data_IF_252623743054
#
_entry.id   IF_252623743054
#
_cell.length_a   1.000
_cell.length_b   1.000
_cell.length_c   1.000
_cell.angle_alpha   90.00
_cell.angle_beta   90.00
_cell.angle_gamma   90.00
#
_symmetry.space_group_name_H-M   'P 1'
#
loop_
_entity.id
_entity.type
_entity.pdbx_description
1 polymer ?
#
# COMPACT_ATOMS: atom_id res chain seq x y z
N UNK A 1 -0.34 1.97 10.97
CA UNK A 1 -0.97 1.02 11.38
C UNK A 1 -1.79 1.30 12.81
N UNK A 2 -2.91 0.74 12.67
CA UNK A 2 -3.93 2.18 13.77
C UNK A 2 -4.11 1.14 14.99
N UNK A 3 -3.43 2.15 16.21
CA UNK A 3 -3.42 1.00 17.58
C UNK A 3 -4.86 1.30 18.30
N UNK A 4 -5.96 2.50 17.68
CA UNK A 4 -7.27 2.65 18.41
C UNK A 4 -8.52 2.20 17.85
N UNK A 5 -9.54 1.66 18.05
CA UNK A 5 -10.90 1.60 17.58
C UNK A 5 -11.82 2.93 17.11
N UNK A 6 -11.23 3.98 17.85
CA UNK A 6 -11.66 5.21 17.94
C UNK A 6 -11.65 6.33 16.86
N UNK A 7 -9.74 6.18 16.37
CA UNK A 7 -9.42 6.41 15.29
C UNK A 7 -9.68 5.70 13.93
N UNK A 8 -9.88 4.94 14.15
CA UNK A 8 -10.66 4.01 12.79
C UNK A 8 -11.57 4.43 12.28
N UNK A 9 -12.32 5.10 13.20
CA UNK A 9 -13.90 5.03 12.67
C UNK A 9 -13.91 6.15 12.34
N UNK A 10 -13.18 7.41 13.06
CA UNK A 10 -12.95 8.90 12.29
C UNK A 10 -12.36 8.77 11.45
N UNK A 11 -11.40 7.95 10.58
CA UNK A 11 -10.61 7.74 9.63
C UNK A 11 -11.53 7.45 8.17
N UNK A 12 -12.58 6.68 8.51
CA UNK A 12 -13.43 6.12 8.13
C UNK A 12 -14.40 7.13 7.51
N UNK A 13 -14.96 8.15 8.15
CA UNK A 13 -15.42 9.26 8.09
C UNK A 13 -15.05 9.91 7.44
N UNK A 14 -13.85 10.31 7.27
CA UNK A 14 -13.13 11.40 6.68
C UNK A 14 -12.73 10.95 5.58
N UNK A 15 -12.21 9.80 5.43
CA UNK A 15 -12.18 8.85 3.81
C UNK A 15 -13.61 8.54 3.06
N UNK A 16 -14.52 8.28 3.65
CA UNK A 16 -16.11 8.84 2.89
C UNK A 16 -16.16 10.36 2.23
N UNK A 17 -15.84 11.12 3.26
CA UNK A 17 -15.73 12.52 3.10
C UNK A 17 -14.93 12.81 1.43
N UNK A 18 -13.39 12.34 1.84
CA UNK A 18 -12.68 12.97 0.58
C UNK A 18 -12.40 12.02 -0.43
N UNK A 19 -12.59 10.51 -0.53
CA UNK A 19 -12.51 9.67 -1.48
C UNK A 19 -13.50 8.71 -2.18
N UNK A 20 -14.83 9.48 -2.17
CA UNK A 20 -16.56 9.20 -2.59
C UNK A 20 -15.98 8.40 -3.41
N UNK A 21 -16.65 7.38 -3.14
CA UNK A 21 -16.73 6.44 -4.51
C UNK A 21 -15.29 5.12 -4.37
N UNK A 22 -14.27 5.44 -3.49
CA UNK A 22 -13.25 4.45 -3.36
C UNK A 22 -13.29 4.11 -2.13
N UNK A 23 -13.46 2.48 -2.28
CA UNK A 23 -13.66 1.41 -1.30
C UNK A 23 -12.27 1.56 0.15
N UNK A 24 -12.31 1.34 1.22
CA UNK A 24 -11.38 1.41 2.21
C UNK A 24 -11.40 0.22 2.72
N UNK A 25 -10.33 -0.26 2.81
CA UNK A 25 -9.83 -1.71 2.70
C UNK A 25 -9.03 -1.98 4.11
N UNK A 26 -9.74 -1.86 5.36
CA UNK A 26 -8.60 -1.98 6.79
C UNK A 26 -7.89 -3.43 6.62
N UNK A 27 -6.65 -3.52 6.36
CA UNK A 27 -6.53 -4.89 6.68
C UNK A 27 -5.92 -5.19 7.93
N UNK A 28 -5.87 -5.65 8.78
CA UNK A 28 -5.29 -6.39 10.25
C UNK A 28 -4.09 -6.75 9.84
N UNK A 29 -2.71 -5.91 10.44
CA UNK A 29 -1.54 -6.63 10.27
C UNK A 29 -0.93 -7.00 11.40
N UNK A 30 -1.01 -8.60 11.70
CA UNK A 30 -0.33 -8.90 13.07
C UNK A 30 0.72 -8.75 12.80
N UNK A 31 1.83 -8.83 13.89
CA UNK A 31 2.70 -8.65 14.00
C UNK A 31 4.05 -7.48 13.39
N UNK A 32 3.26 -6.41 13.00
CA UNK A 32 3.73 -5.31 12.20
C UNK A 32 4.04 -5.43 11.06
N UNK A 33 4.15 -6.46 10.37
CA UNK A 33 4.24 -6.93 8.77
C UNK A 33 3.46 -6.08 8.16
N UNK A 34 3.65 -5.34 7.31
CA UNK A 34 2.50 -4.74 6.36
C UNK A 34 2.74 -5.92 4.45
N UNK A 35 4.18 -6.26 4.38
CA UNK A 35 4.01 -6.92 2.88
C UNK A 35 2.78 -8.45 2.98
N UNK A 36 3.47 -9.26 4.12
CA UNK A 36 2.61 -10.32 4.26
C UNK A 36 1.06 -10.53 3.73
N UNK A 37 0.50 -9.47 4.93
CA UNK A 37 -1.30 -9.40 4.55
C UNK A 37 -1.65 -8.38 3.49
N UNK A 38 -0.57 -7.40 3.09
CA UNK A 38 -1.07 -6.45 1.58
C UNK A 38 -0.72 -7.61 0.62
N UNK A 39 0.03 -9.03 0.31
CA UNK A 39 0.26 -10.02 -0.71
C UNK A 39 -1.00 -10.46 -0.63
N UNK A 40 -1.45 -11.07 0.32
CA UNK A 40 -1.93 -11.99 0.71
C UNK A 40 -3.57 -11.71 0.37
N UNK A 41 -4.36 -10.50 0.52
CA UNK A 41 -5.43 -9.55 -0.29
C UNK A 41 -5.02 -9.41 -1.68
N UNK A 42 -3.54 -9.12 -2.21
CA UNK A 42 -3.66 -9.36 -3.91
C UNK A 42 -4.31 -10.89 -4.49
N UNK A 43 -3.48 -11.51 -4.07
CA UNK A 43 -3.68 -12.80 -4.00
C UNK A 43 -5.04 -13.60 -3.87
N UNK A 44 -6.39 -12.92 -3.41
CA UNK A 44 -7.43 -12.99 -3.17
C UNK A 44 -8.31 -12.73 -4.04
N UNK A 45 -7.64 -10.91 -4.52
CA UNK A 45 -8.69 -10.41 -5.44
C UNK A 45 -8.61 -11.45 -6.95
N UNK A 46 -6.59 -11.68 -7.37
CA UNK A 46 -6.21 -11.99 -8.36
C UNK A 46 -6.97 -13.51 -8.17
N UNK A 47 -7.28 -14.33 -7.53
CA UNK A 47 -7.88 -15.35 -7.81
C UNK A 47 -9.52 -15.61 -8.17
N UNK A 48 -10.33 -14.11 -7.87
CA UNK A 48 -11.54 -13.94 -8.14
C UNK A 48 -11.59 -13.56 -9.58
N UNK A 49 -10.76 -12.76 -10.24
CA UNK A 49 -10.37 -12.77 -11.84
C UNK A 49 -9.07 -12.95 -12.06
N UNK A 50 -8.53 -14.34 -12.49
CA UNK A 50 -7.09 -14.58 -12.91
C UNK A 50 -6.65 -13.45 -13.83
N UNK A 51 -7.80 -13.46 -14.96
CA UNK A 51 -7.56 -12.73 -15.96
C UNK A 51 -7.08 -10.98 -15.84
N UNK A 52 -7.84 -10.53 -14.69
CA UNK A 52 -7.58 -8.99 -14.22
C UNK A 52 -6.17 -8.61 -14.04
N UNK A 53 -6.09 -7.41 -14.64
CA UNK A 53 -4.79 -6.49 -14.26
C UNK A 53 -5.12 -5.92 -12.95
N UNK A 54 -3.95 -6.19 -11.52
CA UNK A 54 -4.04 -5.32 -10.77
C UNK A 54 -3.04 -4.31 -10.78
N UNK A 55 -3.63 -2.92 -11.09
CA UNK A 55 -3.40 -1.81 -10.66
C UNK A 55 -2.84 -1.30 -9.30
N UNK A 56 -1.40 -1.51 -8.94
CA UNK A 56 -1.35 -0.88 -7.65
C UNK A 56 -0.34 0.70 -7.30
N UNK A 57 -0.86 1.52 -7.19
CA UNK A 57 -0.44 2.65 -6.57
C UNK A 57 0.19 2.87 -5.96
N UNK A 58 1.39 3.42 -6.33
CA UNK A 58 1.87 3.47 -4.22
C UNK A 58 2.56 4.90 -4.75
N UNK A 59 2.32 5.77 -2.93
CA UNK A 59 2.37 6.55 -3.51
C UNK A 59 4.20 6.77 -2.40
N UNK A 60 5.34 7.23 -2.55
CA UNK A 60 6.27 7.00 -2.52
C UNK A 60 6.96 8.86 -1.79
N UNK A 61 7.17 8.91 -0.75
CA UNK A 61 7.91 9.95 -0.42
C UNK A 61 9.04 10.09 -0.66
N UNK A 62 9.81 10.84 -1.83
CA UNK A 62 11.31 10.47 -2.02
C UNK A 62 11.72 11.82 -0.96
N UNK A 63 12.63 10.91 -0.09
CA UNK A 63 13.51 12.12 0.63
C UNK A 63 14.61 12.83 -0.10
N UNK A 64 15.43 13.44 0.16
CA UNK A 64 16.41 14.68 -0.74
C UNK A 64 17.90 13.98 -0.73
N UNK A 65 17.65 12.69 0.14
CA UNK A 65 19.10 12.22 0.00
C UNK A 65 18.23 10.37 0.42
N UNK A 66 19.19 9.87 -1.55
CA UNK A 66 19.14 8.21 -1.89
C UNK A 66 20.11 7.65 -0.63
N UNK A 67 21.05 8.04 0.09
CA UNK A 67 21.45 6.95 1.00
C UNK A 67 20.72 6.99 2.40
N UNK A 68 20.12 7.78 2.62
CA UNK A 68 18.69 7.99 3.70
C UNK A 68 17.83 6.75 3.61
N UNK A 69 17.34 6.62 1.83
CA UNK A 69 16.41 5.73 1.60
C UNK A 69 16.55 4.16 1.59
N UNK A 70 17.92 3.73 0.96
CA UNK A 70 18.33 2.59 1.53
C UNK A 70 18.45 2.16 2.90
N UNK A 71 18.59 2.70 3.86
CA UNK A 71 18.48 2.19 5.30
C UNK A 71 17.23 1.89 5.96
N UNK A 72 16.46 3.11 5.40
CA UNK A 72 15.06 3.19 6.31
C UNK A 72 13.76 2.58 5.22
N UNK A 73 13.84 2.86 3.66
CA UNK A 73 12.52 1.59 3.29
C UNK A 73 13.11 0.35 2.53
N UNK A 74 13.73 -0.54 3.19
CA UNK A 74 13.45 -1.90 3.15
C UNK A 74 12.49 -2.43 2.94
N UNK A 75 10.99 -1.93 3.42
CA UNK A 75 10.14 -2.27 3.53
C UNK A 75 9.63 -2.43 1.53
N UNK A 76 9.61 -1.47 1.36
CA UNK A 76 9.01 -0.86 0.21
C UNK A 76 9.90 -1.63 -0.93
N UNK A 77 11.05 -1.10 -0.61
CA UNK A 77 12.25 -1.99 -1.72
C UNK A 77 11.55 -3.95 -1.59
N UNK A 78 11.04 -4.45 -0.32
CA UNK A 78 11.07 -5.99 -0.66
C UNK A 78 9.81 -5.82 -1.59
N UNK A 79 8.33 -5.12 -1.22
CA UNK A 79 7.29 -4.90 -1.47
C UNK A 79 7.03 -5.08 -3.05
N UNK A 80 8.19 -4.02 -3.96
CA UNK A 80 8.25 -4.12 -4.94
C UNK A 80 9.11 -5.35 -5.85
N UNK A 81 9.89 -5.96 -5.28
CA UNK A 81 10.36 -7.19 -5.38
C UNK A 81 9.65 -8.24 -5.54
N UNK A 82 9.03 -8.60 -4.24
CA UNK A 82 7.81 -9.15 -4.74
C UNK A 82 6.81 -9.34 -5.50
N UNK A 83 6.65 -8.00 -5.80
CA UNK A 83 5.38 -7.58 -6.78
C UNK A 83 5.66 -7.58 -8.48
N UNK A 84 6.86 -7.27 -8.51
CA UNK A 84 7.82 -7.45 -10.27
C UNK A 84 7.52 -8.79 -10.93
N UNK A 85 7.77 -9.86 -10.00
CA UNK A 85 7.65 -11.10 -10.68
C UNK A 85 5.81 -11.66 -10.47
N UNK A 86 5.44 -11.21 -10.09
CA UNK A 86 4.01 -11.22 -10.38
C UNK A 86 3.37 -11.47 -12.04
N UNK A 87 2.40 -12.25 -12.25
CA UNK A 87 1.65 -11.96 -13.47
C UNK A 87 0.40 -10.85 -13.16
N UNK A 88 -0.01 -10.37 -14.84
CA UNK A 88 -0.99 -9.19 -14.41
C UNK A 88 -1.16 -8.12 -13.31
N UNK A 89 -0.09 -7.91 -12.61
CA UNK A 89 0.05 -6.75 -11.62
C UNK A 89 0.93 -5.47 -12.11
N UNK A 90 0.55 -4.55 -12.44
CA UNK A 90 0.97 -3.31 -12.59
C UNK A 90 1.72 -2.40 -11.72
N UNK A 91 2.81 -1.84 -10.82
CA UNK A 91 3.23 -1.17 -10.40
C UNK A 91 3.34 0.61 -11.46
N UNK A 92 2.71 1.39 -10.29
CA UNK A 92 2.75 2.76 -10.72
C UNK A 92 3.58 3.98 -9.45
N UNK A 93 4.86 4.11 -9.55
CA UNK A 93 5.28 4.39 -8.15
C UNK A 93 4.70 6.34 -8.46
N UNK A 94 4.10 6.90 -7.97
CA UNK A 94 3.72 8.34 -7.73
C UNK A 94 4.79 8.48 -6.53
N UNK A 95 6.16 9.52 -7.08
CA UNK A 95 6.57 10.45 -6.19
C UNK A 95 6.00 11.45 -5.59
N UNK A 96 6.14 11.47 -4.15
CA UNK A 96 5.34 12.46 -3.29
C UNK A 96 6.39 13.28 -2.54
N UNK A 97 7.23 14.77 -3.44
CA UNK A 97 7.99 15.11 -2.70
C UNK A 97 7.16 16.18 -1.59
N UNK A 98 7.74 16.18 -0.14
CA UNK A 98 7.47 16.90 0.89
C UNK A 98 7.87 18.53 0.43
N UNK A 99 6.94 19.03 -0.26
CA UNK A 99 7.64 20.66 -0.31
C UNK A 99 7.79 20.91 1.11
N UNK A 100 8.69 20.82 2.03
CA UNK A 100 8.98 22.06 3.14
C UNK A 100 8.16 23.11 3.04
#
# INVERSE_FOLDING_TARGET
VMYDPEESQEFQTKWNEWASGTALVVLQSPFRSFIAPFLAYVDAMQKRDPDAYITIILAESIPAKLWQQLLHNQTALRLKAALLFRPNTVVIDVPYHLTQ
#
